data_IF_322451004812
#
_entry.id   IF_322451004812
#
_cell.length_a   1.000
_cell.length_b   1.000
_cell.length_c   1.000
_cell.angle_alpha   90.00
_cell.angle_beta   90.00
_cell.angle_gamma   90.00
#
_symmetry.space_group_name_H-M   'P 1'
#
loop_
_entity.id
_entity.type
_entity.pdbx_description
1 polymer ?
#
# COMPACT_ATOMS: atom_id res chain seq x y z
N UNK A 1 35.25 -4.06 -2.56
CA UNK A 1 34.18 -5.23 -1.82
C UNK A 1 33.11 -5.28 -3.10
N UNK A 2 33.08 -7.00 -2.89
CA UNK A 2 31.50 -7.07 -2.82
C UNK A 2 30.53 -6.42 -2.62
N UNK A 3 29.71 -5.80 -3.93
CA UNK A 3 28.20 -5.50 -3.31
C UNK A 3 27.42 -6.54 -2.30
N UNK A 4 26.89 -6.16 -1.23
CA UNK A 4 26.09 -7.15 -0.87
C UNK A 4 24.57 -7.17 -1.15
N UNK A 5 24.30 -8.05 -1.97
CA UNK A 5 23.01 -7.80 -2.53
C UNK A 5 22.16 -8.31 -1.28
N UNK A 6 21.04 -7.83 -1.16
CA UNK A 6 19.98 -7.80 0.05
C UNK A 6 19.43 -9.15 0.18
N UNK A 7 19.24 -9.26 1.75
CA UNK A 7 18.64 -10.37 1.98
C UNK A 7 17.06 -10.33 1.36
N UNK A 8 16.13 -9.30 1.37
CA UNK A 8 15.11 -9.75 0.85
C UNK A 8 14.60 -8.45 -0.01
N UNK A 9 14.09 -8.76 -1.37
CA UNK A 9 13.37 -7.20 -2.35
C UNK A 9 12.00 -7.34 -2.17
N UNK A 10 11.47 -5.81 -1.85
CA UNK A 10 9.86 -6.10 -1.84
C UNK A 10 9.51 -5.49 -3.04
N UNK A 11 8.18 -5.56 -3.88
CA UNK A 11 7.91 -5.21 -5.55
C UNK A 11 6.32 -5.05 -5.06
N UNK A 12 6.22 -3.70 -4.85
CA UNK A 12 5.07 -2.95 -5.32
C UNK A 12 4.82 -2.48 -6.22
N UNK A 13 3.73 -2.81 -6.80
CA UNK A 13 2.72 -2.98 -8.50
C UNK A 13 1.40 -2.61 -7.96
N UNK A 14 0.87 -1.07 -8.36
CA UNK A 14 -0.79 -0.82 -8.94
C UNK A 14 -1.12 -1.91 -9.85
N UNK A 15 -2.47 -2.23 -9.59
CA UNK A 15 -2.89 -3.10 -10.86
C UNK A 15 -3.55 -2.34 -11.91
N UNK A 16 -3.94 -1.58 -11.35
CA UNK A 16 -4.48 -1.10 -12.57
C UNK A 16 -5.97 -1.30 -12.91
N UNK A 17 -6.16 -1.96 -12.15
CA UNK A 17 -7.68 -2.98 -12.67
C UNK A 17 -7.45 -4.19 -13.48
N UNK A 18 -6.16 -4.17 -13.58
CA UNK A 18 -5.36 -5.56 -14.72
C UNK A 18 -6.10 -7.31 -13.93
N UNK A 19 -6.45 -8.07 -14.20
CA UNK A 19 -7.00 -9.57 -13.83
C UNK A 19 -5.82 -10.21 -14.05
N UNK A 20 -5.31 -11.07 -13.03
CA UNK A 20 -4.28 -11.79 -12.93
C UNK A 20 -3.09 -11.09 -12.78
N UNK A 21 -2.50 -9.44 -12.80
CA UNK A 21 -1.29 -9.48 -12.76
C UNK A 21 -0.27 -9.85 -11.73
N UNK A 22 -0.55 -9.88 -10.44
CA UNK A 22 -0.30 -10.73 -9.56
C UNK A 22 0.58 -12.04 -10.04
N UNK A 23 -0.59 -12.70 -10.98
CA UNK A 23 0.01 -14.27 -11.51
C UNK A 23 1.13 -14.18 -12.33
N UNK A 24 0.75 -12.97 -13.61
CA UNK A 24 1.75 -12.50 -14.80
C UNK A 24 3.27 -12.17 -13.92
N UNK A 25 3.10 -11.61 -12.75
CA UNK A 25 4.13 -10.80 -12.02
C UNK A 25 5.07 -12.21 -11.47
N UNK A 26 4.29 -12.94 -10.73
CA UNK A 26 5.11 -14.09 -10.21
C UNK A 26 5.39 -15.16 -11.26
N UNK A 27 4.90 -15.27 -12.63
CA UNK A 27 5.59 -15.84 -13.50
C UNK A 27 6.49 -15.25 -13.95
N UNK A 28 6.80 -13.78 -14.54
CA UNK A 28 8.09 -13.36 -14.63
C UNK A 28 9.50 -13.32 -13.86
N UNK A 29 9.15 -12.97 -12.35
CA UNK A 29 10.05 -13.09 -11.59
C UNK A 29 10.18 -14.84 -11.11
N UNK A 30 9.70 -15.62 -11.60
CA UNK A 30 10.37 -17.46 -11.46
C UNK A 30 11.55 -17.70 -11.79
N UNK A 31 12.56 -16.87 -12.56
CA UNK A 31 13.56 -17.34 -12.93
C UNK A 31 15.07 -16.01 -12.98
N UNK A 32 14.17 -16.00 -11.46
CA UNK A 32 15.50 -14.61 -10.84
C UNK A 32 16.02 -15.34 -9.77
N UNK A 33 17.29 -15.67 -9.87
CA UNK A 33 17.81 -15.65 -8.34
C UNK A 33 17.83 -14.64 -7.71
N UNK A 34 17.04 -14.74 -6.70
CA UNK A 34 17.16 -13.49 -5.91
C UNK A 34 16.80 -14.43 -4.51
N UNK A 35 17.28 -13.86 -2.83
CA UNK A 35 17.57 -14.91 -2.16
C UNK A 35 15.93 -14.66 -1.43
N UNK A 36 15.11 -13.60 -1.31
CA UNK A 36 13.83 -13.60 -1.42
C UNK A 36 13.16 -12.77 -1.32
N UNK A 37 11.55 -12.64 -2.46
CA UNK A 37 10.69 -11.93 -3.19
C UNK A 37 9.24 -11.82 -3.03
N UNK A 38 9.08 -10.66 -2.51
CA UNK A 38 7.45 -10.41 -2.04
C UNK A 38 6.93 -9.37 -3.16
N UNK A 39 5.80 -9.96 -3.25
CA UNK A 39 5.13 -8.58 -4.27
C UNK A 39 3.90 -8.24 -3.84
N UNK A 40 3.93 -7.06 -3.27
CA UNK A 40 2.64 -6.33 -3.12
C UNK A 40 2.04 -6.03 -4.27
N UNK A 41 0.98 -6.15 -4.49
CA UNK A 41 -0.07 -5.88 -6.00
C UNK A 41 -1.68 -5.80 -4.73
N UNK A 42 -1.50 -3.63 -5.11
CA UNK A 42 -2.79 -3.39 -4.88
C UNK A 42 -3.91 -3.38 -5.84
N UNK A 43 -5.14 -3.76 -5.14
CA UNK A 43 -5.97 -4.11 -6.01
C UNK A 43 -6.44 -3.13 -7.18
N UNK A 44 -6.01 -1.74 -6.90
CA UNK A 44 -6.31 -0.79 -8.15
C UNK A 44 -5.08 0.46 -7.67
N UNK A 45 -5.20 0.69 -6.18
CA UNK A 45 -4.38 1.82 -6.08
C UNK A 45 -3.63 2.14 -4.11
N UNK A 46 -2.38 1.90 -4.38
CA UNK A 46 -2.02 2.11 -3.02
C UNK A 46 -2.36 2.96 -2.06
N UNK A 47 -3.21 3.83 -2.70
CA UNK A 47 -3.57 5.39 -1.78
C UNK A 47 -5.08 4.29 -0.95
N UNK A 48 -5.56 3.06 -1.78
CA UNK A 48 -6.20 2.67 -0.83
C UNK A 48 -6.01 1.84 0.85
N UNK A 49 -4.54 1.65 0.67
CA UNK A 49 -3.73 0.89 1.92
C UNK A 49 -3.80 2.06 2.74
N UNK A 50 -3.10 3.20 2.44
CA UNK A 50 -2.98 4.40 3.03
C UNK A 50 -4.58 5.08 3.67
N UNK A 51 -5.68 5.02 2.90
CA UNK A 51 -6.42 5.28 3.64
C UNK A 51 -7.65 4.23 4.35
N UNK A 52 -6.51 2.99 4.91
CA UNK A 52 -6.77 1.63 5.47
C UNK A 52 -7.11 2.11 6.54
N UNK A 53 -6.60 2.78 7.57
CA UNK A 53 -6.96 3.94 8.40
C UNK A 53 -7.32 5.12 8.76
N UNK A 54 -8.78 4.98 9.18
CA UNK A 54 -9.42 6.51 9.06
C UNK A 54 -8.44 7.33 10.46
N UNK A 55 -8.52 6.76 11.63
CA UNK A 55 -7.65 7.77 12.48
C UNK A 55 -6.33 7.85 11.93
N UNK A 56 -5.43 7.38 11.25
CA UNK A 56 -4.13 7.51 11.47
C UNK A 56 -4.02 8.59 9.92
N UNK A 57 -5.11 8.78 9.10
CA UNK A 57 -5.55 9.80 8.29
C UNK A 57 -5.91 11.41 8.95
N UNK A 58 -7.15 11.15 9.51
CA UNK A 58 -7.61 12.35 10.40
C UNK A 58 -6.27 12.97 11.46
N UNK A 59 -5.13 12.28 12.05
CA UNK A 59 -3.98 12.50 12.47
C UNK A 59 -3.35 13.83 11.59
N UNK A 60 -3.60 13.04 10.03
CA UNK A 60 -2.22 13.87 9.67
C UNK A 60 -2.71 14.94 9.11
N UNK A 61 -4.33 15.17 8.51
CA UNK A 61 -5.07 15.82 7.36
C UNK A 61 -6.11 16.80 8.03
N UNK A 62 -6.34 16.75 9.62
CA UNK A 62 -7.75 17.43 10.59
C UNK A 62 -8.86 16.35 10.55
N UNK A 63 -10.04 16.87 11.31
CA UNK A 63 -11.50 15.94 11.20
C UNK A 63 -12.20 16.36 9.84
N UNK A 64 -13.54 15.86 9.97
CA UNK A 64 -14.47 16.46 9.13
C UNK A 64 -14.31 15.63 7.57
N UNK A 65 -14.14 14.14 7.69
CA UNK A 65 -14.21 13.15 6.55
C UNK A 65 -14.62 11.98 6.86
N UNK A 66 -14.85 11.10 5.96
CA UNK A 66 -15.33 9.87 6.51
C UNK A 66 -14.91 9.17 4.99
N UNK A 67 -14.07 8.15 5.35
CA UNK A 67 -13.61 6.95 4.44
C UNK A 67 -14.45 6.45 4.30
N UNK A 68 -14.87 5.69 3.42
CA UNK A 68 -15.93 4.69 2.67
C UNK A 68 -15.36 3.14 2.88
N UNK A 69 -16.59 2.17 3.26
CA UNK A 69 -15.80 0.80 4.03
C UNK A 69 -15.51 -0.17 3.13
N UNK A 70 -15.44 -0.06 1.57
CA UNK A 70 -14.95 -0.63 1.19
C UNK A 70 -14.24 -0.21 -0.12
N UNK A 71 -12.96 0.28 0.57
CA UNK A 71 -11.78 0.54 -0.27
C UNK A 71 -10.86 0.63 -1.40
N UNK A 72 -10.92 -1.03 -1.22
CA UNK A 72 -10.05 -1.76 -2.80
C UNK A 72 -11.64 -1.65 -3.77
N UNK A 73 -12.65 -1.55 -3.02
CA UNK A 73 -13.89 -1.60 -4.60
C UNK A 73 -14.07 -0.19 -5.14
N UNK A 74 -13.28 0.61 -4.63
CA UNK A 74 -13.48 2.11 -5.15
C UNK A 74 -12.64 2.21 -6.96
N UNK A 75 -13.22 3.18 -7.54
CA UNK A 75 -13.04 2.91 -9.06
C UNK A 75 -11.98 3.82 -9.25
N UNK A 76 -10.70 3.29 -10.29
CA UNK A 76 -9.64 3.54 -10.33
C UNK A 76 -9.64 5.43 -10.04
N UNK A 77 -8.41 5.57 -9.74
CA UNK A 77 -8.11 6.92 -9.20
C UNK A 77 -8.93 7.30 -8.36
N UNK A 78 -9.87 6.86 -7.41
CA UNK A 78 -11.27 7.54 -7.01
C UNK A 78 -10.04 7.29 -5.44
N UNK A 79 -9.55 6.16 -5.03
CA UNK A 79 -8.84 6.36 -3.90
C UNK A 79 -7.47 8.03 -3.44
N UNK A 80 -6.67 7.32 -4.85
CA UNK A 80 -5.86 8.68 -5.20
C UNK A 80 -6.29 9.98 -5.17
N UNK A 81 -7.88 10.07 -5.71
CA UNK A 81 -8.34 11.52 -5.89
C UNK A 81 -8.82 12.01 -4.39
N UNK A 82 -9.23 10.76 -3.71
CA UNK A 82 -10.03 11.45 -2.31
C UNK A 82 -8.65 11.56 -1.36
N UNK A 83 -7.74 10.88 -0.66
CA UNK A 83 -6.65 11.30 -0.76
C UNK A 83 -6.08 12.69 -1.12
N UNK A 84 -5.35 13.07 -2.21
CA UNK A 84 -5.12 14.01 -2.45
C UNK A 84 -6.44 15.33 -2.17
N UNK A 85 -7.57 15.32 -2.19
CA UNK A 85 -8.29 16.21 -1.47
C UNK A 85 -8.49 16.79 -0.45
N UNK A 86 -8.49 15.25 0.51
CA UNK A 86 -8.56 15.10 1.75
C UNK A 86 -7.14 15.91 2.44
N UNK A 87 -6.35 16.05 1.35
CA UNK A 87 -5.25 17.52 1.58
C UNK A 87 -4.95 18.37 1.65
N UNK A 88 -5.50 18.92 0.57
CA UNK A 88 -5.46 19.80 -0.31
C UNK A 88 -6.80 20.89 0.12
N UNK A 89 -7.44 20.16 1.09
CA UNK A 89 -8.68 20.45 2.03
C UNK A 89 -7.72 20.92 3.53
N UNK A 90 -6.50 20.08 3.43
CA UNK A 90 -6.27 20.45 5.13
C UNK A 90 -5.11 22.28 4.87
N UNK A 91 -4.88 22.03 6.39
CA UNK A 91 -4.39 23.44 6.25
C UNK A 91 -2.49 23.25 5.84
N UNK A 92 -2.34 21.82 5.30
CA UNK A 92 -0.95 21.12 4.94
C UNK A 92 -1.17 20.79 3.30
N UNK A 93 -1.31 21.65 2.44
CA UNK A 93 -2.22 21.22 0.83
C UNK A 93 -0.57 21.34 0.31
N UNK A 94 0.69 22.22 0.87
CA UNK A 94 1.76 22.38 0.09
C UNK A 94 3.18 21.24 0.30
N UNK A 95 2.21 20.22 1.30
CA UNK A 95 3.13 19.19 1.66
C UNK A 95 2.61 17.74 1.47
N UNK A 96 1.99 17.89 -0.15
CA UNK A 96 1.80 16.52 -0.52
C UNK A 96 2.17 15.20 0.22
N UNK A 97 3.75 15.11 0.24
CA UNK A 97 4.30 13.64 0.27
C UNK A 97 4.79 13.59 1.30
N UNK A 98 4.89 14.86 2.19
CA UNK A 98 5.15 14.39 3.83
C UNK A 98 3.86 14.01 4.23
N UNK A 99 2.92 14.58 4.40
CA UNK A 99 1.60 13.93 4.82
C UNK A 99 1.07 12.69 4.46
N UNK A 100 1.55 12.32 3.03
CA UNK A 100 1.55 10.85 2.77
C UNK A 100 2.56 9.64 3.23
N UNK A 101 3.65 10.01 3.66
CA UNK A 101 4.77 9.66 4.51
C UNK A 101 4.09 9.35 5.87
N UNK A 102 3.66 10.42 6.32
CA UNK A 102 3.24 10.75 8.08
C UNK A 102 2.41 9.61 7.93
N UNK A 103 1.27 9.72 6.78
CA UNK A 103 0.15 8.68 7.30
C UNK A 103 0.36 7.18 6.95
N UNK A 104 1.36 7.07 6.45
CA UNK A 104 2.27 5.21 6.26
C UNK A 104 2.73 5.04 7.39
N UNK A 105 3.48 5.99 8.20
CA UNK A 105 3.94 5.93 9.74
C UNK A 105 3.07 5.47 10.68
N UNK A 106 1.82 5.83 10.57
CA UNK A 106 0.85 5.98 11.62
C UNK A 106 -0.17 4.69 11.36
N UNK A 107 -0.17 3.92 10.56
CA UNK A 107 -0.84 2.98 9.98
C UNK A 107 -1.44 2.08 10.71
N UNK A 108 -2.33 1.88 11.37
CA UNK A 108 -2.81 0.69 12.29
C UNK A 108 -2.64 -0.61 10.78
N UNK A 109 -1.41 -1.33 10.88
CA UNK A 109 -1.45 -2.24 9.88
C UNK A 109 -2.41 -3.82 10.11
N UNK A 110 -2.39 -3.93 11.55
CA UNK A 110 -4.20 -4.70 11.53
C UNK A 110 -5.56 -4.06 11.11
N UNK A 111 -5.54 -2.98 11.31
CA UNK A 111 -7.05 -2.33 10.77
C UNK A 111 -6.76 -2.56 9.49
N UNK A 112 -5.45 -2.08 8.71
CA UNK A 112 -5.54 -1.80 7.26
C UNK A 112 -5.53 -2.91 6.72
N UNK A 113 -4.96 -4.49 7.31
CA UNK A 113 -5.06 -5.64 6.96
C UNK A 113 -6.61 -6.53 6.96
N UNK A 114 -7.31 -5.70 8.16
CA UNK A 114 -8.95 -5.78 7.58
C UNK A 114 -9.38 -5.20 6.94
N UNK A 115 -9.27 -4.55 6.45
CA UNK A 115 -10.24 -3.33 5.66
C UNK A 115 -9.53 -3.36 3.71
N UNK A 116 -8.64 -3.91 4.08
CA UNK A 116 -7.62 -3.98 2.52
C UNK A 116 -6.95 -5.90 2.06
N UNK A 117 -7.86 -6.40 1.12
CA UNK A 117 -7.48 -7.42 1.67
C UNK A 117 -5.75 -7.59 0.24
N UNK A 118 -5.79 -7.06 -0.30
CA UNK A 118 -4.37 -7.48 -1.16
C UNK A 118 -3.47 -6.68 0.05
N UNK A 119 -3.60 -5.51 0.90
CA UNK A 119 -2.79 -5.73 1.95
C UNK A 119 -1.83 -6.90 2.58
N UNK A 120 -3.25 -7.10 3.40
CA UNK A 120 -3.67 -8.38 3.93
C UNK A 120 -2.83 -9.73 3.45
N UNK A 121 -2.95 -9.62 2.33
CA UNK A 121 -1.99 -10.40 1.66
C UNK A 121 -0.84 -10.18 1.23
N UNK A 122 -0.32 -8.88 1.19
CA UNK A 122 1.12 -8.40 1.05
C UNK A 122 1.99 -9.03 2.38
N UNK A 123 0.71 -8.32 3.71
CA UNK A 123 1.48 -8.56 4.75
C UNK A 123 1.74 -10.00 5.43
N UNK A 124 1.12 -11.31 4.89
CA UNK A 124 0.91 -12.41 4.85
C UNK A 124 2.43 -13.10 3.94
N UNK A 125 2.38 -12.79 3.19
CA UNK A 125 3.54 -13.00 2.11
C UNK A 125 5.01 -12.56 2.57
N UNK A 126 4.92 -11.32 3.47
CA UNK A 126 6.20 -10.71 3.74
C UNK A 126 6.28 -10.88 5.14
N UNK A 127 5.32 -11.81 6.06
CA UNK A 127 5.69 -12.66 7.13
C UNK A 127 6.63 -13.84 7.17
N UNK A 128 6.26 -14.15 5.76
CA UNK A 128 6.23 -15.87 5.43
C UNK A 128 8.00 -15.89 5.27
N UNK A 129 8.10 -14.87 4.26
CA UNK A 129 9.61 -14.95 3.76
C UNK A 129 10.30 -14.45 5.46
N UNK A 130 10.30 -13.41 6.12
CA UNK A 130 10.91 -13.25 7.32
C UNK A 130 10.85 -13.95 8.57
N UNK A 131 10.02 -15.10 8.79
CA UNK A 131 9.49 -15.90 9.72
C UNK A 131 10.69 -16.82 9.71
N UNK A 132 11.60 -17.37 8.33
CA UNK A 132 11.96 -18.14 8.20
C UNK A 132 14.11 -18.08 7.72
N UNK A 133 14.03 -16.65 7.98
CA UNK A 133 15.38 -16.14 8.19
C UNK A 133 16.04 -15.78 10.08
#
# INVERSE_FOLDING_TARGET
MAERQPDLQVVLVDQNGEPGRRARLQAWIRGLVVPELVIGVANKEFEAWLLGDEAAVRECVGEGFSIPGKLENMERRAAKNQLRELIRSSSRAAEESIVRREIAERLDLDLTSKRCPSFRKFRDDLRQVTSTS
#
